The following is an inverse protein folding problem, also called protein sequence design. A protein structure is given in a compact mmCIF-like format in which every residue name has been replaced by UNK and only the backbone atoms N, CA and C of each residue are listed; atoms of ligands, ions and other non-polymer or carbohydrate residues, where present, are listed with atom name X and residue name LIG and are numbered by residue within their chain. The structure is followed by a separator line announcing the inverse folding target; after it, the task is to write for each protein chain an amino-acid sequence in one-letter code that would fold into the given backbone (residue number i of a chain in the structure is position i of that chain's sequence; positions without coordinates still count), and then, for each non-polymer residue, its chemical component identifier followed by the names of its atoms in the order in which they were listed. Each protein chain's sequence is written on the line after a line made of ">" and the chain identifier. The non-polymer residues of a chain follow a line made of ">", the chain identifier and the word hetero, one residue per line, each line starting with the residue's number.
data_IF_179042503213
#
_entry.id   IF_179042503213
#
_cell.length_a   1.000
_cell.length_b   1.000
_cell.length_c   1.000
_cell.angle_alpha   90.00
_cell.angle_beta   90.00
_cell.angle_gamma   90.00
#
_symmetry.space_group_name_H-M   'P 1'
#
loop_
_entity.id
_entity.type
_entity.pdbx_description
1 polymer ?
#
# COMPACT_ATOMS: atom_id res chain seq x y z
N UNK A 1 22.97 -3.17 -3.91
CA UNK A 1 21.33 -3.15 -3.66
C UNK A 1 20.99 -4.32 -3.97
N UNK A 2 20.08 -5.24 -3.49
CA UNK A 2 19.19 -6.60 -3.45
C UNK A 2 18.78 -6.38 -4.76
N UNK A 3 18.59 -6.91 -5.31
CA UNK A 3 17.21 -7.41 -6.34
C UNK A 3 15.91 -6.93 -5.83
N UNK A 4 15.52 -7.00 -4.92
CA UNK A 4 14.06 -7.38 -3.60
C UNK A 4 14.34 -5.79 -3.06
N UNK A 5 15.39 -5.20 -3.08
CA UNK A 5 15.09 -3.73 -2.61
C UNK A 5 14.98 -2.93 -3.90
N UNK A 6 14.96 -2.88 -5.20
CA UNK A 6 14.53 -2.72 -6.30
C UNK A 6 13.10 -2.91 -6.29
N UNK A 7 12.99 -3.69 -6.09
CA UNK A 7 10.92 -4.27 -6.30
C UNK A 7 10.57 -3.37 -5.08
N UNK A 8 11.04 -3.17 -4.29
CA UNK A 8 10.57 -2.31 -2.70
C UNK A 8 10.55 -1.01 -3.10
N UNK A 9 11.34 -0.43 -3.67
CA UNK A 9 11.48 1.17 -3.93
C UNK A 9 10.97 1.12 -5.23
N UNK A 10 10.22 0.32 -6.22
CA UNK A 10 9.26 0.74 -7.02
C UNK A 10 7.92 0.57 -6.77
N UNK A 11 7.79 -0.55 -6.04
CA UNK A 11 6.08 -0.80 -5.47
C UNK A 11 6.05 0.62 -4.36
N UNK A 12 6.86 1.05 -3.68
CA UNK A 12 6.63 2.30 -3.03
C UNK A 12 6.30 3.63 -3.43
N UNK A 13 6.92 3.90 -5.00
CA UNK A 13 6.90 4.92 -5.96
C UNK A 13 5.64 4.82 -6.44
N UNK A 14 4.96 3.33 -6.86
CA UNK A 14 3.88 3.38 -7.36
C UNK A 14 3.17 4.16 -6.86
N UNK A 15 2.75 3.23 -5.68
CA UNK A 15 1.38 3.13 -4.53
C UNK A 15 1.51 4.69 -3.95
N UNK A 16 3.07 4.84 -3.95
CA UNK A 16 2.48 6.81 -3.83
C UNK A 16 2.07 7.67 -4.79
N UNK A 17 2.76 7.29 -6.28
CA UNK A 17 2.29 7.87 -7.23
C UNK A 17 0.60 8.11 -7.27
N UNK A 18 -0.16 6.30 -7.09
CA UNK A 18 -1.39 6.42 -6.98
C UNK A 18 -2.24 7.43 -5.41
N UNK A 19 -1.51 7.84 -4.69
CA UNK A 19 -1.99 8.68 -3.78
C UNK A 19 -1.85 9.86 -3.65
N UNK A 20 -0.56 10.04 -4.65
CA UNK A 20 -0.56 11.72 -5.43
C UNK A 20 -1.71 11.90 -6.04
N UNK A 21 -1.90 11.07 -7.05
CA UNK A 21 -2.65 11.03 -8.44
C UNK A 21 -4.06 11.00 -7.67
N UNK A 22 -4.54 10.40 -6.68
CA UNK A 22 -5.74 10.41 -6.16
C UNK A 22 -6.49 11.76 -5.44
N UNK A 23 -5.09 12.55 -5.08
CA UNK A 23 -5.26 13.66 -3.99
C UNK A 23 -5.42 15.05 -4.78
N UNK A 24 -5.11 14.45 -6.45
CA UNK A 24 -4.73 16.08 -7.09
C UNK A 24 -5.91 16.57 -7.38
N UNK A 25 -6.21 18.12 -7.32
CA UNK A 25 -7.44 18.68 -7.41
C UNK A 25 -7.99 18.28 -9.17
N UNK A 26 -8.39 17.18 -9.01
CA UNK A 26 -8.90 17.38 -10.89
C UNK A 26 -10.34 17.18 -10.46
N UNK A 27 -11.04 17.46 -11.34
CA UNK A 27 -12.82 17.73 -11.30
C UNK A 27 -13.23 16.35 -11.39
N UNK A 28 -12.61 15.19 -11.18
CA UNK A 28 -13.20 13.78 -10.57
C UNK A 28 -12.01 13.33 -9.42
N UNK A 29 -12.96 13.83 -8.02
CA UNK A 29 -11.78 13.38 -6.98
C UNK A 29 -12.38 11.57 -7.07
N UNK A 30 -10.88 10.99 -7.08
CA UNK A 30 -10.79 9.50 -6.83
C UNK A 30 -10.22 9.55 -5.19
N UNK A 31 -11.21 9.49 -4.51
CA UNK A 31 -10.75 8.96 -2.88
C UNK A 31 -10.72 7.61 -2.78
N UNK A 32 -11.12 6.86 -3.12
CA UNK A 32 -11.00 4.74 -3.45
C UNK A 32 -9.62 5.20 -4.09
N UNK A 33 -8.88 5.84 -5.19
CA UNK A 33 -7.58 5.82 -4.89
C UNK A 33 -6.74 5.78 -4.10
N UNK A 34 -6.70 7.10 -3.40
CA UNK A 34 -6.14 7.71 -2.42
C UNK A 34 -6.20 6.48 -1.19
N UNK A 35 -6.87 6.07 -0.69
CA UNK A 35 -7.61 4.91 0.27
C UNK A 35 -6.75 3.64 0.12
N UNK A 36 -7.18 3.19 -1.75
CA UNK A 36 -5.76 2.18 -2.02
C UNK A 36 -4.68 2.05 -2.56
N UNK A 37 -4.17 3.27 -2.68
CA UNK A 37 -2.78 3.41 -2.73
C UNK A 37 -2.11 4.06 -1.63
N UNK A 38 -2.74 4.35 -0.20
CA UNK A 38 -2.48 4.54 0.96
C UNK A 38 -2.40 3.13 1.68
N UNK A 39 -3.57 1.93 1.08
CA UNK A 39 -3.74 0.75 1.84
C UNK A 39 -2.91 0.38 1.62
N UNK A 40 -2.22 0.20 0.32
CA UNK A 40 -0.62 -0.44 -0.08
C UNK A 40 0.72 -0.24 0.77
N UNK A 41 0.63 1.19 0.48
CA UNK A 41 1.87 1.21 1.52
C UNK A 41 2.28 1.18 2.59
N UNK A 42 0.57 0.92 3.58
CA UNK A 42 0.47 0.68 4.99
C UNK A 42 1.10 -0.70 4.78
N UNK A 43 0.52 -1.50 3.91
CA UNK A 43 1.02 -3.09 3.89
C UNK A 43 2.52 -3.18 3.75
N UNK A 44 3.27 -2.34 2.26
CA UNK A 44 4.94 -2.07 2.58
C UNK A 44 5.67 -1.92 3.96
N UNK A 45 4.66 -0.76 4.92
CA UNK A 45 5.44 -0.95 6.17
C UNK A 45 5.49 -1.47 6.82
N UNK A 46 4.32 -2.18 7.31
CA UNK A 46 4.02 -3.88 7.90
C UNK A 46 5.16 -4.40 7.18
N UNK A 47 5.33 -4.88 6.14
CA UNK A 47 6.09 -6.21 5.61
C UNK A 47 7.62 -5.58 6.32
N UNK A 48 8.15 -3.75 6.50
CA UNK A 48 9.56 -3.77 6.97
C UNK A 48 9.78 -3.79 8.27
N UNK A 49 8.41 -3.55 9.19
CA UNK A 49 8.42 -3.78 10.42
C UNK A 49 8.93 -5.08 10.21
N UNK A 50 8.32 -6.36 9.84
CA UNK A 50 8.43 -7.76 10.06
C UNK A 50 9.84 -7.74 9.82
N UNK A 51 10.62 -7.26 9.02
CA UNK A 51 12.02 -7.55 8.72
C UNK A 51 13.09 -7.93 9.70
N UNK A 52 13.26 -7.20 10.88
CA UNK A 52 14.04 -7.85 11.35
C UNK A 52 13.73 -8.54 12.32
N UNK A 53 12.30 -9.44 12.04
CA UNK A 53 11.62 -10.87 13.18
C UNK A 53 12.39 -12.05 12.22
N UNK A 54 12.84 -11.52 11.26
CA UNK A 54 13.49 -12.68 10.31
C UNK A 54 12.63 -13.69 9.87
N UNK A 55 12.65 -14.96 9.04
CA UNK A 55 11.54 -15.63 8.24
C UNK A 55 11.40 -15.29 6.93
N UNK A 56 10.71 -15.67 6.41
CA UNK A 56 10.97 -16.04 4.74
C UNK A 56 10.39 -14.75 4.02
N UNK A 57 11.11 -13.91 2.98
CA UNK A 57 10.49 -13.01 2.23
C UNK A 57 9.41 -13.22 1.70
N UNK A 58 8.69 -14.42 1.33
CA UNK A 58 7.26 -14.93 0.88
C UNK A 58 6.56 -14.42 2.61
N UNK A 59 6.87 -15.36 3.63
CA UNK A 59 5.93 -15.12 5.00
C UNK A 59 5.57 -13.27 5.17
N UNK A 60 6.16 -12.81 4.88
CA UNK A 60 6.84 -10.94 5.28
C UNK A 60 5.80 -10.46 4.48
N UNK A 61 5.97 -10.62 3.33
CA UNK A 61 5.21 -10.06 1.85
C UNK A 61 3.83 -10.52 2.16
N UNK A 62 3.07 -11.79 2.15
CA UNK A 62 1.79 -12.23 2.79
C UNK A 62 1.34 -11.60 3.76
N UNK A 63 1.72 -11.41 4.85
CA UNK A 63 1.20 -10.35 5.85
C UNK A 63 1.17 -8.76 5.35
N UNK A 64 2.39 -8.29 4.73
CA UNK A 64 2.18 -6.87 4.51
C UNK A 64 1.06 -6.68 3.45
N UNK A 65 1.08 -7.62 2.17
CA UNK A 65 -0.20 -7.42 1.51
C UNK A 65 -1.41 -7.61 1.82
N UNK A 66 -1.97 -8.75 2.80
CA UNK A 66 -3.04 -8.87 3.39
C UNK A 66 -3.40 -7.60 4.67
N UNK A 67 -2.39 -7.17 5.11
CA UNK A 67 -2.92 -5.86 5.86
C UNK A 67 -3.34 -4.68 5.52
N UNK A 68 -2.48 -4.72 3.98
CA UNK A 68 -2.27 -3.47 3.01
C UNK A 68 -3.86 -3.59 2.74
N UNK A 69 -4.56 -4.98 1.79
CA UNK A 69 -5.72 -5.29 1.49
C UNK A 69 -6.55 -4.96 2.25
N UNK A 70 -6.71 -5.58 3.40
CA UNK A 70 -7.83 -4.68 4.79
C UNK A 70 -7.86 -3.61 5.05
N UNK A 71 -7.01 -2.84 4.85
CA UNK A 71 -6.78 -1.55 5.14
C UNK A 71 -7.36 -0.63 3.81
N UNK A 72 -6.98 -1.25 2.63
CA UNK A 72 -7.73 -0.75 0.96
C UNK A 72 -9.19 -0.97 1.19
N UNK A 73 -9.42 -2.39 1.34
CA UNK A 73 -10.82 -3.03 1.30
C UNK A 73 -12.15 -2.02 2.59
N UNK A 74 -11.63 -1.63 3.42
CA UNK A 74 -12.21 -1.26 4.92
C UNK A 74 -12.75 0.32 4.30
N UNK A 75 -11.47 1.27 3.97
CA UNK A 75 -11.60 2.29 3.62
C UNK A 75 -12.17 2.36 2.44
N UNK A 76 -12.68 2.09 1.04
CA UNK A 76 -13.13 1.63 -0.08
C UNK A 76 -14.58 1.37 0.67
N UNK A 77 -14.60 0.37 1.25
CA UNK A 77 -16.41 0.08 1.69
C UNK A 77 -16.60 1.37 2.55
N UNK A 78 -16.05 1.88 3.69
CA UNK A 78 -16.52 3.38 3.92
C UNK A 78 -17.08 4.56 3.00
N UNK A 79 -16.21 5.00 2.17
CA UNK A 79 -15.91 5.55 1.20
C UNK A 79 -17.70 5.65 0.80
N UNK A 80 -17.91 4.08 -0.54
CA UNK A 80 -19.11 3.95 -0.44
C UNK A 80 -20.50 3.84 0.45
N UNK A 81 -20.70 4.03 1.84
CA UNK A 81 -21.40 3.48 2.84
C UNK A 81 -21.81 4.40 3.54
N UNK A 82 -20.58 5.97 3.56
CA UNK A 82 -20.87 6.92 4.02
C UNK A 82 -21.24 8.07 3.35
#
# INVERSE_FOLDING_TARGET
>A
MRPYTFVQLFEVLLFGGVVIYGTLATPDRHPSLVVAGAGLLLGKAVLNILAPEGGSLIRRSLVGYAAGAVFAGLGIVLIHTL
#
